data_IF_576935736705
#
_entry.id   IF_576935736705
#
_cell.length_a   1.000
_cell.length_b   1.000
_cell.length_c   1.000
_cell.angle_alpha   90.00
_cell.angle_beta   90.00
_cell.angle_gamma   90.00
#
_symmetry.space_group_name_H-M   'P 1'
#
loop_
_entity.id
_entity.type
_entity.pdbx_description
1 polymer ?
#
# COMPACT_ATOMS: atom_id res chain seq x y z
N UNK A 1 8.75 -20.33 9.08
CA UNK A 1 7.94 -20.26 8.06
C UNK A 1 9.15 -18.63 7.59
N UNK A 2 9.46 -18.58 6.47
CA UNK A 2 10.04 -17.53 5.86
C UNK A 2 9.52 -16.06 5.65
N UNK A 3 9.46 -14.94 6.83
CA UNK A 3 8.06 -14.21 6.65
C UNK A 3 8.77 -13.44 5.04
N UNK A 4 7.50 -12.93 4.85
CA UNK A 4 7.00 -11.67 3.72
C UNK A 4 7.83 -10.65 3.59
N UNK A 5 8.88 -10.36 2.91
CA UNK A 5 9.66 -8.96 2.46
C UNK A 5 8.73 -8.29 1.63
N UNK A 6 8.83 -6.95 2.09
CA UNK A 6 8.13 -5.67 1.06
C UNK A 6 9.30 -4.82 0.52
N UNK A 7 9.37 -4.80 -0.84
CA UNK A 7 10.72 -3.99 -1.53
C UNK A 7 9.83 -2.83 -2.20
N UNK A 8 10.07 -1.98 -2.17
CA UNK A 8 9.79 -0.81 -3.35
C UNK A 8 9.82 -0.69 -4.92
N UNK A 9 9.08 -0.52 -5.68
CA UNK A 9 9.15 -0.97 -6.78
C UNK A 9 10.46 -0.70 -7.74
N UNK A 10 10.49 0.83 -7.28
CA UNK A 10 11.73 1.43 -7.94
C UNK A 10 12.88 1.21 -7.48
N UNK A 11 13.51 1.22 -6.60
CA UNK A 11 14.63 0.95 -6.15
C UNK A 11 15.03 -0.58 -5.52
N UNK A 12 14.18 -1.25 -5.78
CA UNK A 12 14.02 -2.77 -4.70
C UNK A 12 14.98 -2.57 -3.42
N UNK A 13 14.74 -1.72 -2.57
CA UNK A 13 14.93 -1.03 -1.34
C UNK A 13 14.06 -1.94 0.05
N UNK A 14 14.59 -2.75 0.70
CA UNK A 14 13.82 -3.04 2.12
C UNK A 14 12.72 -2.27 2.53
N UNK A 15 11.68 -2.16 2.36
CA UNK A 15 10.60 -1.37 3.31
C UNK A 15 10.01 -2.00 4.41
N UNK A 16 10.54 -3.39 4.70
CA UNK A 16 10.21 -3.95 6.07
C UNK A 16 11.15 -4.53 6.59
N UNK A 17 11.52 -3.34 7.26
CA UNK A 17 13.40 -3.96 7.83
C UNK A 17 12.98 -4.61 9.39
N UNK A 18 11.78 -4.43 9.85
CA UNK A 18 11.66 -5.25 11.15
C UNK A 18 9.82 -5.76 11.05
N UNK A 19 9.21 -5.69 11.93
CA UNK A 19 7.57 -6.52 11.71
C UNK A 19 6.73 -5.01 11.26
N UNK A 20 7.70 -4.22 10.44
CA UNK A 20 6.22 -3.41 9.84
C UNK A 20 6.65 -2.78 9.02
N UNK A 21 6.44 -1.93 7.86
CA UNK A 21 6.28 -1.77 6.35
C UNK A 21 6.70 -0.29 6.73
N UNK A 22 7.81 0.38 6.14
CA UNK A 22 7.63 2.18 6.84
C UNK A 22 7.66 2.70 5.26
N UNK A 23 6.55 3.97 5.35
CA UNK A 23 6.91 4.64 4.34
C UNK A 23 6.65 5.97 4.52
N UNK A 24 7.38 6.08 4.10
CA UNK A 24 7.51 8.22 3.90
C UNK A 24 6.01 8.81 3.56
N UNK A 25 5.20 9.64 4.08
CA UNK A 25 4.16 10.16 3.66
C UNK A 25 4.13 11.53 3.94
N UNK A 26 3.14 12.17 2.89
CA UNK A 26 2.35 13.82 2.80
C UNK A 26 1.52 14.11 3.07
N UNK A 27 0.97 14.69 3.41
CA UNK A 27 -0.59 14.93 3.85
C UNK A 27 -0.84 16.35 3.09
N UNK A 28 -2.25 16.80 2.72
CA UNK A 28 -2.68 17.88 1.84
C UNK A 28 -2.13 19.05 1.88
N UNK A 29 -2.20 18.84 3.36
CA UNK A 29 -1.77 20.45 3.84
C UNK A 29 -0.22 20.42 3.96
N UNK A 30 0.69 20.08 3.63
CA UNK A 30 2.43 19.38 3.25
C UNK A 30 3.10 19.10 4.94
N UNK A 31 2.16 18.49 5.53
CA UNK A 31 2.80 17.66 6.96
C UNK A 31 3.71 16.27 6.15
N UNK A 32 4.69 16.28 6.94
CA UNK A 32 5.62 15.03 6.67
C UNK A 32 5.64 14.03 7.69
N UNK A 33 5.29 13.06 7.60
CA UNK A 33 5.85 12.03 8.93
C UNK A 33 6.08 10.23 8.45
N UNK A 34 6.30 9.80 8.86
CA UNK A 34 6.70 8.11 8.68
C UNK A 34 5.39 6.94 9.03
N UNK A 35 4.65 6.70 8.17
CA UNK A 35 3.81 5.81 8.69
C UNK A 35 4.20 4.58 8.52
N UNK A 36 4.13 3.89 9.41
CA UNK A 36 4.40 2.24 9.88
C UNK A 36 2.77 1.05 9.59
N UNK A 37 2.99 0.45 8.97
CA UNK A 37 1.84 -0.68 8.60
C UNK A 37 2.26 -1.83 9.11
N UNK A 38 0.98 -2.51 9.20
CA UNK A 38 1.05 -4.23 9.49
C UNK A 38 1.51 -4.90 7.67
N UNK A 39 2.51 -5.93 8.22
CA UNK A 39 2.82 -6.75 6.73
C UNK A 39 1.49 -8.22 7.06
N UNK A 40 0.90 -7.81 7.40
CA UNK A 40 -0.19 -8.79 7.21
C UNK A 40 -1.87 -8.04 6.12
N UNK A 41 -1.82 -9.02 5.53
CA UNK A 41 -2.79 -8.62 4.08
C UNK A 41 -4.03 -8.26 5.12
N UNK A 42 -4.71 -7.61 4.99
CA UNK A 42 -6.29 -7.77 5.68
C UNK A 42 -6.12 -7.20 6.94
N UNK A 43 -4.92 -6.49 7.48
CA UNK A 43 -4.93 -6.00 8.74
C UNK A 43 -4.18 -4.61 8.86
N UNK A 44 -5.26 -3.26 8.80
CA UNK A 44 -5.05 -2.36 8.57
C UNK A 44 -4.54 -1.30 9.92
N UNK A 45 -3.86 -1.84 10.64
CA UNK A 45 -3.27 -1.36 12.14
C UNK A 45 -2.28 0.02 11.47
N UNK A 46 -2.17 1.02 11.91
CA UNK A 46 -1.14 2.19 11.23
C UNK A 46 -0.76 2.92 12.34
N UNK A 47 0.63 2.73 12.53
CA UNK A 47 1.53 2.95 13.56
C UNK A 47 2.46 4.53 13.28
N UNK A 48 2.08 5.39 14.13
CA UNK A 48 2.95 6.87 13.57
C UNK A 48 3.19 7.60 14.62
N UNK A 49 3.85 8.46 14.41
CA UNK A 49 3.94 9.22 15.83
C UNK A 49 2.61 10.43 16.02
N UNK A 50 2.47 10.52 17.64
CA UNK A 50 1.63 11.10 18.03
C UNK A 50 1.19 12.63 17.51
N UNK A 51 2.05 13.76 16.72
CA UNK A 51 1.89 14.88 16.46
C UNK A 51 1.96 14.63 14.78
N UNK A 52 1.57 13.48 14.12
CA UNK A 52 1.38 13.51 13.04
C UNK A 52 -0.32 12.70 12.65
N UNK A 53 -0.99 14.20 12.42
CA UNK A 53 -2.42 13.81 12.61
C UNK A 53 -2.85 13.55 10.90
N UNK A 54 -3.78 12.45 10.97
CA UNK A 54 -4.53 11.80 9.43
C UNK A 54 -5.90 12.46 9.64
N UNK A 55 -6.27 12.97 8.85
CA UNK A 55 -7.61 12.75 8.92
C UNK A 55 -8.45 11.85 7.89
N UNK A 56 -9.31 11.35 8.31
CA UNK A 56 -10.19 10.41 7.36
C UNK A 56 -11.22 10.63 6.61
N UNK A 57 -11.21 9.97 5.16
CA UNK A 57 -11.10 10.92 4.25
C UNK A 57 -9.87 11.50 3.20
N UNK A 58 -8.80 11.68 3.66
CA UNK A 58 -7.53 12.32 2.95
C UNK A 58 -6.88 11.81 2.40
N UNK A 59 -6.64 12.02 1.33
CA UNK A 59 -5.53 11.64 0.10
C UNK A 59 -4.15 12.01 0.66
N UNK A 60 -3.22 10.85 0.49
CA UNK A 60 -2.14 11.04 0.86
C UNK A 60 -1.61 10.38 0.08
N UNK A 61 0.09 11.28 -0.13
CA UNK A 61 1.60 11.37 -1.03
C UNK A 61 1.93 10.19 -0.15
N UNK A 62 2.70 9.06 -0.58
CA UNK A 62 3.21 7.79 -0.02
C UNK A 62 4.29 8.09 -0.44
N UNK A 63 5.67 7.66 -0.12
CA UNK A 63 6.78 7.94 -0.53
C UNK A 63 7.81 6.66 -0.24
N UNK A 64 8.68 6.49 -0.74
CA UNK A 64 9.66 4.99 -0.23
C UNK A 64 10.70 6.35 0.50
N UNK A 65 10.80 5.45 1.88
CA UNK A 65 11.72 6.15 2.86
C UNK A 65 13.12 6.18 2.35
N UNK A 66 13.96 5.37 1.28
CA UNK A 66 15.11 4.90 0.74
C UNK A 66 15.58 5.45 -0.10
N UNK A 67 14.60 6.18 -1.53
CA UNK A 67 14.74 6.68 -2.37
C UNK A 67 14.12 7.99 -2.78
N UNK A 68 12.96 7.91 -1.87
CA UNK A 68 12.18 9.33 -1.87
C UNK A 68 11.30 9.45 -2.87
N UNK A 69 11.49 8.01 -4.15
CA UNK A 69 10.38 8.10 -5.12
C UNK A 69 8.99 8.28 -4.76
N UNK A 70 7.52 8.74 -5.52
CA UNK A 70 6.44 8.32 -5.10
C UNK A 70 6.01 6.95 -5.75
N UNK A 71 5.40 6.29 -4.47
CA UNK A 71 4.83 5.03 -4.53
C UNK A 71 3.39 5.05 -5.28
N UNK A 72 2.51 6.21 -5.17
CA UNK A 72 1.08 6.67 -5.53
C UNK A 72 1.44 5.70 -7.53
N UNK A 73 0.60 5.27 -7.76
CA UNK A 73 0.08 4.97 -9.14
C UNK A 73 -0.30 5.61 -10.12
N UNK A 74 0.39 7.18 -10.36
CA UNK A 74 0.00 7.69 -11.23
C UNK A 74 -0.79 7.55 -12.52
N UNK A 75 -0.38 6.07 -13.35
CA UNK A 75 -1.21 6.00 -14.68
C UNK A 75 -2.14 5.19 -14.66
N UNK A 76 -2.14 4.14 -13.10
CA UNK A 76 -3.36 3.13 -13.24
C UNK A 76 -4.77 3.98 -11.77
N UNK A 77 -4.38 4.32 -11.16
CA UNK A 77 -5.68 5.14 -9.81
C UNK A 77 -4.86 6.16 -9.50
N UNK A 78 -4.95 6.86 -9.25
CA UNK A 78 -4.49 8.37 -8.77
C UNK A 78 -4.62 7.65 -7.18
N UNK A 79 -5.56 7.31 -7.00
CA UNK A 79 -5.62 7.20 -4.95
C UNK A 79 -5.34 5.67 -4.77
N UNK A 80 -4.62 4.89 -5.21
CA UNK A 80 -3.83 3.45 -5.01
C UNK A 80 -2.20 3.80 -5.70
N UNK A 81 -1.54 2.82 -4.11
CA UNK A 81 -0.35 2.28 -3.97
C UNK A 81 0.50 1.16 -4.04
N UNK A 82 1.62 1.28 -4.98
CA UNK A 82 2.18 -0.35 -5.33
C UNK A 82 3.54 -0.27 -4.42
N UNK A 83 3.46 -1.29 -3.82
CA UNK A 83 4.88 -2.29 -3.76
C UNK A 83 4.68 -4.09 -3.97
N UNK A 84 6.29 -4.10 -3.92
CA UNK A 84 6.32 -5.34 -4.19
C UNK A 84 6.56 -6.28 -2.77
N UNK A 85 6.08 -7.70 -2.84
CA UNK A 85 6.13 -8.13 -1.54
C UNK A 85 6.59 -9.71 -2.17
N UNK A 86 7.34 -10.18 -1.67
CA UNK A 86 8.25 -11.76 -1.62
C UNK A 86 7.68 -12.23 -0.79
N UNK A 87 7.47 -13.49 -1.22
CA UNK A 87 6.76 -14.62 -0.07
C UNK A 87 8.02 -15.16 0.06
N UNK A 88 7.57 -16.58 1.40
CA UNK A 88 8.47 -17.54 1.93
C UNK A 88 9.18 -18.27 0.65
N UNK A 89 8.74 -18.77 -0.48
CA UNK A 89 8.81 -19.08 -1.47
C UNK A 89 9.58 -18.57 -2.36
N UNK A 90 10.07 -17.12 -2.37
CA UNK A 90 10.70 -16.41 -3.41
C UNK A 90 10.21 -16.16 -4.20
N UNK A 91 8.82 -16.16 -4.36
CA UNK A 91 7.60 -15.46 -5.21
C UNK A 91 7.15 -14.03 -5.13
N UNK A 92 7.19 -13.18 -6.12
CA UNK A 92 7.17 -11.96 -6.33
C UNK A 92 5.40 -11.62 -6.52
N UNK A 93 5.16 -11.01 -5.54
CA UNK A 93 3.29 -10.20 -5.99
C UNK A 93 3.68 -8.33 -6.01
N UNK A 94 2.57 -7.87 -6.56
CA UNK A 94 2.51 -6.39 -6.17
C UNK A 94 1.52 -6.53 -5.24
N UNK A 95 1.67 -5.79 -4.46
CA UNK A 95 0.50 -5.58 -3.31
C UNK A 95 0.18 -3.57 -3.56
N UNK A 96 -0.64 -4.15 -4.05
CA UNK A 96 -1.73 -2.41 -4.08
C UNK A 96 -2.80 -2.08 -3.11
N UNK A 97 -2.80 -1.07 -2.70
CA UNK A 97 -3.49 -0.52 -1.22
C UNK A 97 -3.60 1.01 -1.67
N UNK A 98 -5.05 1.25 -1.13
CA UNK A 98 -5.55 2.71 -1.06
C UNK A 98 -4.79 3.59 -0.02
N UNK A 99 -4.54 4.62 -0.64
CA UNK A 99 -4.10 6.01 -0.27
C UNK A 99 -5.26 6.97 0.56
N UNK A 100 -6.64 6.76 0.33
CA UNK A 100 -7.14 7.09 1.49
C UNK A 100 -7.55 6.97 3.12
N UNK A 101 -6.98 7.96 3.36
CA UNK A 101 -7.37 7.65 4.90
C UNK A 101 -8.53 7.37 5.29
N UNK A 102 -8.51 6.15 5.92
CA UNK A 102 -9.65 5.19 6.83
C UNK A 102 -10.23 4.24 5.52
N UNK A 103 -9.69 4.51 4.23
CA UNK A 103 -10.32 2.57 3.80
C UNK A 103 -9.45 1.82 4.20
N UNK A 104 -10.20 0.88 3.93
CA UNK A 104 -9.39 -0.57 4.16
C UNK A 104 -9.74 -1.65 2.64
N UNK A 105 -8.69 -0.90 1.83
CA UNK A 105 -8.47 -1.85 0.67
C UNK A 105 -6.96 -2.27 0.04
N UNK A 106 -7.00 -3.59 0.34
CA UNK A 106 -5.84 -3.87 -0.18
C UNK A 106 -5.77 -5.05 -1.61
N UNK A 107 -4.86 -5.34 -2.31
CA UNK A 107 -4.73 -6.60 -3.42
C UNK A 107 -3.29 -6.91 -3.43
N UNK A 108 -3.53 -7.99 -3.59
CA UNK A 108 -2.56 -8.94 -3.97
C UNK A 108 -2.73 -9.36 -4.99
N UNK A 109 -1.81 -9.41 -6.50
CA UNK A 109 -1.54 -9.16 -7.50
C UNK A 109 -0.70 -10.39 -8.17
N UNK A 110 -0.93 -11.21 -8.95
CA UNK A 110 0.17 -12.09 -9.85
C UNK A 110 -0.37 -11.80 -10.82
N UNK A 111 0.16 -11.43 -12.01
CA UNK A 111 -0.36 -11.41 -13.38
C UNK A 111 -2.18 -11.04 -13.61
N UNK A 112 -2.63 -11.65 -13.88
CA UNK A 112 -4.50 -11.69 -14.13
C UNK A 112 -5.26 -11.56 -12.66
N UNK A 113 -4.45 -12.96 -11.86
CA UNK A 113 -4.80 -13.48 -10.24
C UNK A 113 -4.88 -12.36 -9.25
N UNK A 114 -5.96 -11.48 -9.20
CA UNK A 114 -6.52 -10.69 -8.08
C UNK A 114 -7.21 -11.45 -6.41
N UNK A 115 -6.07 -11.12 -5.66
CA UNK A 115 -6.69 -11.33 -4.61
C UNK A 115 -7.13 -10.15 -3.46
N UNK A 116 -8.40 -9.68 -4.08
CA UNK A 116 -9.12 -8.40 -2.50
C UNK A 116 -8.79 -8.84 -1.14
N UNK A 117 -8.62 -7.89 -0.73
CA UNK A 117 -8.32 -7.88 1.38
C UNK A 117 -9.55 -6.32 1.74
N UNK A 118 -9.72 -6.70 2.75
CA UNK A 118 -10.65 -5.27 3.30
C UNK A 118 -12.05 -5.46 3.07
N UNK A 119 -12.60 -4.32 3.62
CA UNK A 119 -14.37 -4.36 3.56
C UNK A 119 -13.92 -3.42 2.52
N UNK A 120 -13.19 -2.20 1.81
CA UNK A 120 -13.57 -1.39 0.48
C UNK A 120 -13.35 -2.03 0.32
N UNK A 121 -12.96 -3.33 -0.87
CA UNK A 121 -11.76 -3.69 -1.47
C UNK A 121 -12.98 -4.23 -2.93
N UNK A 122 -14.31 -3.88 -2.86
CA UNK A 122 -15.14 -4.07 -3.51
C UNK A 122 -15.00 -2.84 -4.62
N UNK A 123 -14.54 -1.31 -3.99
CA UNK A 123 -14.55 0.09 -4.45
C UNK A 123 -13.82 0.35 -5.92
N UNK A 124 -12.56 -0.78 -5.79
CA UNK A 124 -11.61 -0.80 -6.91
C UNK A 124 -12.02 -2.22 -7.51
N UNK A 125 -12.37 -2.62 -7.42
CA UNK A 125 -12.69 -4.32 -8.15
C UNK A 125 -12.92 -4.19 -9.37
N UNK A 126 -13.44 -3.25 -9.83
CA UNK A 126 -13.53 -2.76 -11.31
C UNK A 126 -12.33 -2.08 -12.16
N UNK A 127 -11.48 -1.68 -11.35
CA UNK A 127 -10.40 -1.85 -11.77
C UNK A 127 -9.31 -2.88 -12.46
N UNK A 128 -9.65 -3.92 -12.02
CA UNK A 128 -9.01 -5.44 -12.17
C UNK A 128 -10.11 -6.15 -13.59
N UNK A 129 -10.72 -5.64 -14.01
CA UNK A 129 -11.14 -5.83 -15.35
C UNK A 129 -12.85 -6.61 -15.69
N UNK A 130 -13.88 -6.77 -14.65
CA UNK A 130 -14.92 -6.92 -14.74
C UNK A 130 -15.81 -5.73 -15.33
N UNK A 131 -16.30 -6.64 -16.55
CA UNK A 131 -17.85 -6.01 -17.19
C UNK A 131 -18.68 -5.56 -16.34
N UNK A 132 -19.39 -4.23 -16.25
CA UNK A 132 -19.94 -4.03 -15.30
C UNK A 132 -21.77 -4.88 -15.63
N UNK A 133 -22.02 -5.45 -14.73
CA UNK A 133 -22.64 -6.45 -14.27
C UNK A 133 -24.64 -4.99 -14.80
N UNK A 134 -24.95 -5.23 -16.21
CA UNK A 134 -26.24 -5.08 -15.83
C UNK A 134 -27.54 -5.70 -15.81
#
# INVERSE_FOLDING_TARGET
MKENDFLCPQCRGQLKPNNKIIFSVKTKDGSVGLMLLSPHLGEYSVVKHKSFKLIDGEHLEVYCPICHENLGDQHEHKDLAKVLMINGEDKEYEIVFSLIVGQKCTYKVLGEDVEPFGEDADEYFNFWGEAPAY
#
